data_IF_246181183337
#
_entry.id   IF_246181183337
#
_cell.length_a   1.000
_cell.length_b   1.000
_cell.length_c   1.000
_cell.angle_alpha   90.00
_cell.angle_beta   90.00
_cell.angle_gamma   90.00
#
_symmetry.space_group_name_H-M   'P 1'
#
loop_
_entity.id
_entity.type
_entity.pdbx_description
1 polymer ?
#
# COMPACT_ATOMS: atom_id res chain seq x y z
N UNK A 1 20.86 4.87 -10.36
CA UNK A 1 21.43 3.17 -9.44
C UNK A 1 20.10 3.82 -7.89
N UNK A 2 19.11 4.83 -7.35
CA UNK A 2 18.26 4.98 -6.49
C UNK A 2 16.92 4.63 -7.24
N UNK A 3 16.57 4.45 -8.54
CA UNK A 3 15.24 4.43 -8.92
C UNK A 3 14.88 3.08 -9.34
N UNK A 4 15.92 2.17 -9.15
CA UNK A 4 15.78 0.43 -9.48
C UNK A 4 14.60 0.13 -8.51
N UNK A 5 14.24 0.31 -7.50
CA UNK A 5 13.00 -0.22 -6.48
C UNK A 5 11.54 0.35 -7.22
N UNK A 6 11.63 1.59 -7.93
CA UNK A 6 10.76 2.18 -8.52
C UNK A 6 10.11 1.17 -9.61
N UNK A 7 11.10 0.69 -10.82
CA UNK A 7 11.20 -0.11 -12.00
C UNK A 7 10.70 -1.56 -11.66
N UNK A 8 10.28 -2.12 -10.72
CA UNK A 8 10.11 -3.16 -10.18
C UNK A 8 8.46 -2.97 -9.83
N UNK A 9 8.27 -2.08 -9.59
CA UNK A 9 6.91 -1.68 -9.31
C UNK A 9 5.69 -1.17 -10.48
N UNK A 10 5.21 -2.19 -11.36
CA UNK A 10 4.04 -1.97 -12.21
C UNK A 10 2.83 -0.81 -11.92
N UNK A 11 3.53 0.56 -12.77
CA UNK A 11 2.61 1.83 -12.55
C UNK A 11 1.47 1.51 -13.33
N UNK A 12 1.86 0.36 -14.32
CA UNK A 12 0.54 0.25 -15.11
C UNK A 12 -0.56 -0.83 -14.43
N UNK A 13 -0.05 -1.51 -14.05
CA UNK A 13 -0.89 -2.29 -12.74
C UNK A 13 -1.60 -1.72 -11.61
N UNK A 14 -3.45 -1.16 -12.23
CA UNK A 14 -3.67 -0.33 -10.69
C UNK A 14 -3.48 -1.04 -9.30
N UNK A 15 -3.18 -1.87 -9.18
CA UNK A 15 -2.87 -3.15 -8.17
C UNK A 15 -1.82 -2.40 -7.27
N UNK A 16 -0.49 -2.28 -7.81
CA UNK A 16 0.34 -1.41 -7.20
C UNK A 16 0.43 0.01 -7.29
N UNK A 17 -0.14 0.67 -8.19
CA UNK A 17 0.37 1.81 -8.81
C UNK A 17 -0.53 2.78 -7.77
N UNK A 18 -1.83 2.36 -7.43
CA UNK A 18 -3.02 3.37 -6.73
C UNK A 18 -2.28 3.08 -5.32
N UNK A 19 -1.98 1.80 -4.61
CA UNK A 19 -1.17 1.65 -3.31
C UNK A 19 0.05 2.81 -3.12
N UNK A 20 0.89 2.56 -4.30
CA UNK A 20 1.99 3.77 -4.26
C UNK A 20 2.00 4.74 -4.02
N UNK A 21 0.70 5.11 -4.99
CA UNK A 21 0.57 6.72 -5.32
C UNK A 21 -0.23 7.28 -3.64
N UNK A 22 -1.09 7.02 -3.34
CA UNK A 22 -1.66 6.88 -2.00
C UNK A 22 -0.35 6.83 -1.01
N UNK A 23 0.44 6.36 -1.17
CA UNK A 23 1.69 5.88 0.15
C UNK A 23 2.28 7.40 0.00
N UNK A 24 2.76 7.85 -0.98
CA UNK A 24 3.31 9.12 -1.27
C UNK A 24 2.68 10.33 -1.02
N UNK A 25 1.32 10.21 -1.94
CA UNK A 25 0.20 11.39 -1.35
C UNK A 25 0.27 12.05 0.38
N UNK A 26 -0.20 10.45 0.43
CA UNK A 26 -0.24 10.70 2.12
C UNK A 26 1.21 10.60 2.71
N UNK A 27 2.21 10.39 2.35
CA UNK A 27 3.66 10.49 3.00
C UNK A 27 3.73 12.27 2.95
N UNK A 28 3.28 12.81 2.07
CA UNK A 28 3.96 14.14 1.73
C UNK A 28 2.95 15.11 2.43
N UNK A 29 1.39 14.76 2.21
CA UNK A 29 -0.11 15.23 2.68
C UNK A 29 0.23 15.50 4.14
N UNK A 30 0.24 14.55 4.69
CA UNK A 30 1.03 14.30 6.46
C UNK A 30 2.41 14.52 7.09
N UNK A 31 3.27 14.86 6.31
CA UNK A 31 4.81 14.69 6.34
C UNK A 31 4.93 13.90 7.52
N UNK A 32 4.28 12.65 7.06
CA UNK A 32 4.39 11.34 7.90
C UNK A 32 4.50 9.98 7.04
N UNK A 33 5.71 9.34 7.47
CA UNK A 33 5.54 7.65 6.39
C UNK A 33 4.82 7.19 6.70
N UNK A 34 4.67 7.08 8.30
CA UNK A 34 3.54 6.07 8.78
C UNK A 34 2.22 6.64 8.50
N UNK A 35 1.83 7.96 8.11
CA UNK A 35 0.32 7.89 7.51
C UNK A 35 0.46 7.67 6.18
N UNK A 36 1.69 7.50 5.11
CA UNK A 36 1.42 7.39 3.84
C UNK A 36 1.02 5.88 3.93
N UNK A 37 1.88 4.88 5.09
CA UNK A 37 1.96 3.28 4.95
C UNK A 37 0.43 3.10 5.65
N UNK A 38 0.03 3.72 6.54
CA UNK A 38 -1.51 3.37 7.28
C UNK A 38 -2.49 3.18 6.22
N UNK A 39 -2.56 4.46 4.71
CA UNK A 39 -3.41 3.79 3.77
C UNK A 39 -2.46 3.44 2.62
N UNK A 40 -1.40 3.30 2.05
CA UNK A 40 -1.05 2.49 0.87
C UNK A 40 -1.09 0.86 1.42
N UNK A 41 -0.61 0.80 2.46
CA UNK A 41 -0.67 -1.04 2.34
C UNK A 41 -2.22 -1.63 3.02
N UNK A 42 -3.39 -0.97 3.12
CA UNK A 42 -4.50 -1.47 3.25
C UNK A 42 -5.01 -1.32 1.87
N UNK A 43 -4.40 -0.27 0.92
CA UNK A 43 -5.24 -0.01 -0.26
C UNK A 43 -4.67 -0.96 -1.14
N UNK A 44 -3.04 -1.31 -0.98
CA UNK A 44 -2.69 -2.91 -1.33
C UNK A 44 -3.70 -3.94 -1.42
N UNK A 45 -4.06 -3.97 -0.27
CA UNK A 45 -4.82 -5.38 0.19
C UNK A 45 -6.05 -5.24 -0.78
N UNK A 46 -6.91 -4.16 -0.40
CA UNK A 46 -8.18 -4.11 -0.99
C UNK A 46 -8.05 -4.40 -2.43
N UNK A 47 -7.04 -3.71 -3.47
CA UNK A 47 -7.04 -4.00 -4.98
C UNK A 47 -6.12 -5.33 -5.08
N UNK A 48 -5.70 -5.80 -4.56
CA UNK A 48 -5.41 -7.43 -4.56
C UNK A 48 -6.42 -8.03 -4.37
N UNK A 49 -7.05 -7.84 -3.76
CA UNK A 49 -8.42 -8.51 -3.04
C UNK A 49 -9.25 -8.62 -4.34
N UNK A 50 -9.41 -7.40 -4.46
CA UNK A 50 -10.69 -7.00 -5.99
C UNK A 50 -10.54 -7.17 -7.16
N UNK A 51 -8.88 -7.16 -7.29
CA UNK A 51 -8.17 -7.90 -9.11
C UNK A 51 -8.28 -9.73 -8.91
N UNK A 52 -8.60 -10.28 -7.27
CA UNK A 52 -8.35 -11.58 -7.65
C UNK A 52 -6.77 -12.12 -7.72
N UNK A 53 -6.09 -10.97 -7.41
CA UNK A 53 -4.48 -10.79 -7.49
C UNK A 53 -3.93 -11.33 -5.82
N UNK A 54 -4.61 -11.22 -5.08
CA UNK A 54 -4.45 -11.68 -4.15
C UNK A 54 -3.71 -12.40 -3.41
N UNK A 55 -3.49 -14.01 -4.30
CA UNK A 55 -2.81 -15.11 -4.29
C UNK A 55 -1.30 -14.69 -4.30
N UNK A 56 -0.68 -13.34 -4.65
CA UNK A 56 0.70 -13.10 -5.09
C UNK A 56 1.05 -12.10 -3.83
N UNK A 57 0.24 -11.54 -2.79
CA UNK A 57 0.67 -11.00 -1.73
C UNK A 57 0.58 -12.02 -0.45
N UNK A 58 1.98 -11.88 0.32
CA UNK A 58 2.28 -12.59 1.33
C UNK A 58 0.95 -12.29 2.43
N UNK A 59 1.13 -13.63 3.08
CA UNK A 59 -0.06 -13.52 4.33
C UNK A 59 0.56 -12.59 5.43
N UNK A 60 1.85 -12.17 5.42
CA UNK A 60 2.08 -11.23 6.24
C UNK A 60 1.94 -9.94 6.05
N UNK A 61 1.79 -9.39 4.58
CA UNK A 61 0.80 -8.07 4.25
C UNK A 61 -0.41 -7.58 4.74
N UNK A 62 -1.35 -9.00 4.48
CA UNK A 62 -2.94 -9.08 5.24
C UNK A 62 -3.10 -8.71 7.09
N UNK A 63 -1.93 -9.45 7.21
CA UNK A 63 -1.59 -9.23 8.56
C UNK A 63 -1.61 -8.05 9.16
N UNK A 64 -0.45 -7.56 8.68
CA UNK A 64 0.26 -5.67 8.61
C UNK A 64 -1.28 -4.78 8.56
N UNK A 65 -1.72 -4.87 7.00
CA UNK A 65 -2.74 -4.22 6.67
C UNK A 65 -4.02 -4.05 7.59
N UNK A 66 -4.51 -5.49 8.74
CA UNK A 66 -5.31 -4.91 9.41
C UNK A 66 -5.17 -4.25 10.84
N UNK A 67 -3.54 -4.53 11.07
CA UNK A 67 -2.84 -3.49 12.22
C UNK A 67 -3.08 -2.36 11.68
N UNK A 68 -2.75 -2.05 10.65
CA UNK A 68 -2.68 -0.32 10.37
C UNK A 68 -4.10 -0.05 10.09
N UNK A 69 -5.12 -0.93 9.61
CA UNK A 69 -6.73 -0.36 9.68
C UNK A 69 -7.14 -0.79 10.90
N UNK A 70 -7.12 -1.23 11.73
CA UNK A 70 -7.36 -1.25 13.15
C UNK A 70 -6.55 -0.23 14.06
N UNK A 71 -5.06 0.44 13.72
CA UNK A 71 -4.58 1.53 14.39
C UNK A 71 -4.91 2.94 13.95
N UNK A 72 -5.68 3.14 12.28
CA UNK A 72 -6.57 3.91 11.75
C UNK A 72 -7.58 4.25 12.10
N UNK A 73 -8.49 3.20 12.91
CA UNK A 73 -9.89 3.39 13.67
C UNK A 73 -9.78 3.82 15.06
N UNK A 74 -8.59 3.20 15.46
CA UNK A 74 -9.11 3.44 17.10
C UNK A 74 -8.05 4.92 17.37
N UNK A 75 -7.37 5.45 16.67
CA UNK A 75 -6.81 7.02 16.67
C UNK A 75 -7.88 8.08 16.23
#
# INVERSE_FOLDING_TARGET
>A
LALEPLSRVDLADASEGIPAALLLGMTLGTLSFAGGMAFGIPSLVLLGLSLKRGRGIHPAVYLLSAVLLWWLLVR
#
